data_IF_716194231638
#
_entry.id   IF_716194231638
#
_cell.length_a   1.000
_cell.length_b   1.000
_cell.length_c   1.000
_cell.angle_alpha   90.00
_cell.angle_beta   90.00
_cell.angle_gamma   90.00
#
_symmetry.space_group_name_H-M   'P 1'
#
loop_
_entity.id
_entity.type
_entity.pdbx_description
1 polymer ?
#
# COMPACT_ATOMS: atom_id res chain seq x y z
N UNK A 1 10.01 1.88 -20.78
CA UNK A 1 11.58 1.48 -20.77
C UNK A 1 11.73 0.75 -19.36
N UNK A 2 12.98 -0.19 -19.55
CA UNK A 2 12.86 -0.71 -18.14
C UNK A 2 13.28 0.25 -16.54
N UNK A 3 14.47 1.12 -17.33
CA UNK A 3 14.85 2.15 -16.11
C UNK A 3 13.26 3.11 -15.58
N UNK A 4 12.50 3.39 -16.37
CA UNK A 4 11.00 3.77 -16.05
C UNK A 4 10.29 3.08 -14.67
N UNK A 5 10.52 1.78 -15.42
CA UNK A 5 10.14 1.17 -14.46
C UNK A 5 10.16 0.74 -12.69
N UNK A 6 11.68 0.81 -12.63
CA UNK A 6 12.79 0.91 -11.62
C UNK A 6 12.50 2.20 -10.87
N UNK A 7 12.23 3.13 -11.34
CA UNK A 7 11.82 4.78 -10.56
C UNK A 7 10.53 4.71 -10.35
N UNK A 8 9.63 4.13 -10.96
CA UNK A 8 8.32 4.59 -10.21
C UNK A 8 8.39 3.36 -9.31
N UNK A 9 9.11 2.03 -9.45
CA UNK A 9 9.20 1.36 -8.06
C UNK A 9 9.49 1.93 -7.15
N UNK A 10 11.31 2.90 -7.27
CA UNK A 10 11.47 3.38 -6.16
C UNK A 10 10.47 4.71 -5.45
N UNK A 11 10.02 5.24 -6.04
CA UNK A 11 8.76 5.81 -5.79
C UNK A 11 7.56 5.40 -4.69
N UNK A 12 7.43 3.80 -4.98
CA UNK A 12 6.67 3.63 -4.24
C UNK A 12 6.87 3.18 -2.95
N UNK A 13 8.40 3.13 -2.93
CA UNK A 13 8.61 2.19 -1.56
C UNK A 13 8.32 3.26 -0.58
N UNK A 14 7.86 3.06 0.59
CA UNK A 14 7.65 3.53 1.35
C UNK A 14 8.37 3.40 2.68
N UNK A 15 8.92 1.75 2.79
CA UNK A 15 9.47 1.25 4.29
C UNK A 15 11.14 1.85 4.18
N UNK A 16 12.03 1.92 4.56
CA UNK A 16 13.00 2.05 4.70
C UNK A 16 14.17 0.84 4.39
N UNK A 17 13.51 0.04 4.65
CA UNK A 17 14.10 -1.63 4.51
C UNK A 17 14.25 -1.86 2.95
N UNK A 18 13.16 -1.31 2.35
CA UNK A 18 12.59 -1.74 1.05
C UNK A 18 13.88 -0.74 0.26
N UNK A 19 13.45 0.49 0.39
CA UNK A 19 14.46 1.43 -0.15
C UNK A 19 16.06 0.99 -0.08
N UNK A 20 16.34 0.59 1.03
CA UNK A 20 17.79 0.21 1.19
C UNK A 20 18.49 -1.07 0.38
N UNK A 21 17.65 -2.05 0.41
CA UNK A 21 17.45 -3.00 -0.95
C UNK A 21 17.36 -2.92 -2.27
N UNK A 22 16.54 -2.06 -2.67
CA UNK A 22 16.61 -1.46 -3.80
C UNK A 22 17.68 -0.66 -4.58
N UNK A 23 18.44 0.27 -3.32
CA UNK A 23 19.25 0.72 -3.62
C UNK A 23 20.47 -0.67 -3.54
N UNK A 24 20.49 -1.80 -3.05
CA UNK A 24 21.95 -2.32 -3.08
C UNK A 24 21.70 -3.44 -4.63
N UNK A 25 20.32 -3.38 -4.45
CA UNK A 25 19.88 -4.37 -5.86
C UNK A 25 19.98 -3.58 -6.94
N UNK A 26 20.08 -2.00 -7.34
CA UNK A 26 20.51 -1.27 -8.10
C UNK A 26 22.07 -1.38 -8.63
N UNK A 27 22.99 -1.19 -7.66
CA UNK A 27 24.30 -1.38 -7.84
C UNK A 27 24.54 -2.64 -8.54
N UNK A 28 24.43 -3.80 -7.81
CA UNK A 28 24.61 -4.83 -8.26
C UNK A 28 23.94 -4.76 -9.95
N UNK A 29 22.95 -4.47 -10.48
CA UNK A 29 22.42 -4.32 -11.59
C UNK A 29 23.38 -3.65 -12.42
N UNK A 30 23.51 -2.47 -11.78
CA UNK A 30 24.83 -1.88 -12.61
C UNK A 30 26.16 -2.76 -12.83
N UNK A 31 26.63 -3.02 -11.64
CA UNK A 31 28.12 -3.63 -11.74
C UNK A 31 27.61 -4.89 -12.64
N UNK A 32 26.88 -5.91 -12.83
CA UNK A 32 26.24 -7.03 -13.61
C UNK A 32 25.94 -6.24 -15.03
N UNK A 33 25.51 -4.85 -15.51
CA UNK A 33 25.49 -4.81 -16.84
C UNK A 33 26.74 -4.08 -17.27
N UNK A 34 27.71 -3.43 -15.93
CA UNK A 34 28.87 -3.40 -16.95
C UNK A 34 29.76 -4.82 -17.68
N UNK A 35 29.66 -5.60 -17.25
CA UNK A 35 30.04 -6.93 -17.45
C UNK A 35 29.59 -7.31 -18.11
N UNK A 36 28.17 -7.66 -18.71
CA UNK A 36 27.48 -8.10 -19.75
C UNK A 36 27.94 -6.95 -20.89
N UNK A 37 28.23 -5.30 -20.92
CA UNK A 37 28.51 -4.85 -21.92
C UNK A 37 30.18 -5.30 -22.40
N UNK A 38 30.97 -5.65 -21.36
CA UNK A 38 32.54 -6.49 -21.83
C UNK A 38 31.94 -7.25 -22.95
N UNK A 39 31.77 -8.55 -22.29
CA UNK A 39 31.09 -9.98 -23.26
C UNK A 39 30.30 -9.46 -24.56
N UNK A 40 29.40 -8.17 -24.51
CA UNK A 40 28.99 -7.92 -25.89
C UNK A 40 30.17 -7.38 -26.71
N UNK A 41 31.15 -6.57 -26.43
CA UNK A 41 32.37 -6.05 -26.50
C UNK A 41 33.30 -6.89 -27.18
N UNK A 42 33.49 -8.32 -26.84
CA UNK A 42 34.42 -9.30 -27.06
C UNK A 42 33.48 -10.26 -28.39
N UNK A 43 32.50 -10.41 -27.99
CA UNK A 43 31.57 -10.82 -29.26
C UNK A 43 31.78 -10.01 -30.66
N UNK A 44 31.53 -8.79 -29.95
CA UNK A 44 31.70 -7.63 -31.46
C UNK A 44 33.01 -7.77 -31.93
N UNK A 45 34.47 -7.64 -31.18
CA UNK A 45 35.61 -7.89 -32.03
C UNK A 45 35.33 -9.12 -32.03
N UNK A 46 34.61 -9.75 -32.48
CA UNK A 46 34.86 -11.76 -32.79
C UNK A 46 35.86 -12.42 -32.22
N UNK A 47 35.91 -12.24 -30.86
CA UNK A 47 36.55 -12.98 -29.84
C UNK A 47 35.85 -13.68 -29.06
N UNK A 48 35.13 -14.93 -29.59
CA UNK A 48 34.13 -15.54 -28.47
C UNK A 48 34.84 -16.43 -27.69
N UNK A 49 35.48 -17.29 -27.66
CA UNK A 49 36.36 -17.85 -27.13
C UNK A 49 36.77 -17.13 -25.45
N UNK A 50 37.26 -15.66 -25.58
CA UNK A 50 37.43 -14.83 -24.75
C UNK A 50 36.34 -14.35 -24.37
N UNK A 51 35.21 -13.94 -24.88
CA UNK A 51 33.94 -14.14 -24.45
C UNK A 51 33.34 -15.03 -24.23
N UNK A 52 33.14 -16.04 -23.89
CA UNK A 52 33.00 -17.18 -23.26
C UNK A 52 33.51 -17.82 -21.71
N UNK A 53 34.98 -17.56 -22.20
CA UNK A 53 35.83 -17.63 -20.42
C UNK A 53 34.92 -16.35 -20.02
N UNK A 54 34.94 -14.88 -20.28
CA UNK A 54 34.70 -14.02 -19.73
C UNK A 54 33.05 -14.55 -18.83
N UNK A 55 31.83 -14.99 -19.50
CA UNK A 55 31.15 -14.94 -19.49
C UNK A 55 31.28 -16.10 -17.80
N UNK A 56 32.22 -17.38 -18.12
CA UNK A 56 31.63 -18.84 -17.63
C UNK A 56 32.77 -18.34 -16.28
N UNK A 57 33.66 -17.23 -16.07
CA UNK A 57 34.08 -16.67 -15.02
C UNK A 57 33.78 -15.55 -14.54
N UNK A 58 34.09 -14.67 -14.33
CA UNK A 58 33.86 -13.42 -14.38
C UNK A 58 31.93 -12.86 -14.18
N UNK A 59 31.49 -13.23 -15.24
CA UNK A 59 30.30 -12.65 -14.87
C UNK A 59 29.34 -13.44 -14.19
N UNK A 60 29.82 -14.77 -13.84
CA UNK A 60 29.33 -15.44 -12.73
C UNK A 60 29.11 -15.19 -11.18
N UNK A 61 29.36 -14.50 -10.40
CA UNK A 61 29.82 -14.18 -9.41
C UNK A 61 28.58 -12.50 -9.26
N UNK A 62 28.96 -11.61 -9.89
CA UNK A 62 28.26 -10.35 -10.15
C UNK A 62 26.53 -10.95 -10.93
N UNK A 63 26.54 -11.79 -11.33
CA UNK A 63 24.73 -12.45 -11.65
C UNK A 63 24.65 -12.99 -10.94
N UNK A 64 25.15 -14.00 -9.98
CA UNK A 64 24.48 -14.89 -8.28
C UNK A 64 24.04 -13.48 -7.63
N UNK A 65 25.76 -12.66 -7.36
CA UNK A 65 24.94 -11.37 -6.07
C UNK A 65 23.75 -10.80 -6.89
N UNK A 66 23.46 -10.29 -7.74
CA UNK A 66 21.89 -9.89 -8.63
C UNK A 66 20.84 -10.46 -8.20
N UNK A 67 21.28 -11.93 -8.63
CA UNK A 67 20.67 -12.35 -7.99
C UNK A 67 19.67 -12.76 -6.81
N UNK A 68 20.78 -13.01 -5.67
CA UNK A 68 20.58 -13.47 -4.38
C UNK A 68 19.90 -11.54 -3.80
N UNK A 69 20.29 -10.45 -4.37
CA UNK A 69 19.47 -9.47 -3.55
C UNK A 69 18.12 -9.31 -4.43
N UNK A 70 17.60 -9.51 -5.25
CA UNK A 70 16.17 -9.92 -6.20
C UNK A 70 15.46 -10.50 -5.81
N UNK A 71 16.06 -11.94 -4.59
CA UNK A 71 15.52 -12.88 -4.25
C UNK A 71 14.70 -12.49 -2.73
N UNK A 72 15.91 -11.78 -1.76
CA UNK A 72 15.50 -11.06 -0.87
C UNK A 72 14.69 -9.71 -0.99
N UNK A 73 14.69 -8.78 -2.13
CA UNK A 73 14.01 -7.89 -2.42
C UNK A 73 12.56 -8.06 -2.66
N UNK A 74 12.25 -9.52 -2.93
CA UNK A 74 11.03 -10.38 -3.60
C UNK A 74 10.43 -10.71 -2.00
N UNK A 75 11.26 -11.68 -1.84
CA UNK A 75 10.86 -12.09 -0.35
C UNK A 75 10.29 -10.90 0.69
N UNK A 76 10.90 -10.12 0.83
CA UNK A 76 11.05 -8.48 1.61
C UNK A 76 9.57 -8.28 1.46
N UNK A 77 9.15 -8.25 0.13
CA UNK A 77 7.78 -7.57 0.22
C UNK A 77 6.36 -8.51 -0.30
N UNK A 78 6.83 -9.93 -0.55
CA UNK A 78 6.09 -11.17 0.21
C UNK A 78 5.72 -11.00 1.76
N UNK A 79 6.78 -10.30 2.62
CA UNK A 79 6.12 -11.08 3.94
C UNK A 79 5.58 -9.39 4.01
N UNK A 80 5.60 -8.34 3.62
CA UNK A 80 5.11 -6.71 3.87
C UNK A 80 3.69 -7.17 3.48
N UNK A 81 3.83 -7.66 2.54
CA UNK A 81 2.24 -7.83 1.99
C UNK A 81 1.21 -8.76 2.69
N UNK A 82 1.54 -10.31 3.31
CA UNK A 82 1.20 -11.12 4.14
C UNK A 82 1.06 -10.14 5.54
N UNK A 83 1.60 -9.53 6.49
CA UNK A 83 1.50 -8.58 7.42
C UNK A 83 0.35 -7.82 7.20
N UNK A 84 0.29 -6.79 5.74
CA UNK A 84 -0.97 -5.95 5.72
C UNK A 84 -1.75 -6.51 5.26
N UNK A 85 -2.03 -7.71 5.29
CA UNK A 85 -3.60 -8.58 5.10
C UNK A 85 -3.89 -8.94 6.64
N UNK A 86 -2.99 -9.32 7.71
CA UNK A 86 -3.39 -9.36 8.50
C UNK A 86 -3.42 -8.38 9.44
N UNK A 87 -2.84 -7.08 9.16
CA UNK A 87 -3.75 -6.08 9.77
C UNK A 87 -5.03 -5.35 9.19
N UNK A 88 -4.75 -5.40 7.98
CA UNK A 88 -6.13 -5.64 7.25
C UNK A 88 -7.43 -5.78 8.30
N UNK A 89 -7.30 -7.15 7.94
CA UNK A 89 -8.31 -7.59 8.82
C UNK A 89 -9.32 -7.54 10.40
N UNK A 90 -7.88 -6.37 10.76
CA UNK A 90 -7.96 -6.18 11.95
C UNK A 90 -8.33 -4.71 11.68
N UNK A 91 -8.42 -3.98 10.67
CA UNK A 91 -8.51 -2.33 10.65
C UNK A 91 -10.28 -2.48 10.25
N UNK A 92 -10.36 -3.98 9.29
CA UNK A 92 -11.89 -3.85 8.75
C UNK A 92 -13.00 -3.82 10.24
N UNK A 93 -12.34 -4.74 11.12
CA UNK A 93 -13.39 -4.86 12.25
C UNK A 93 -13.54 -3.87 12.87
N UNK A 94 -12.45 -3.21 13.05
CA UNK A 94 -12.78 -1.92 13.60
C UNK A 94 -13.33 -0.63 13.43
N UNK A 95 -13.52 -1.00 11.81
CA UNK A 95 -13.86 0.34 11.03
C UNK A 95 -15.73 -0.14 11.38
N UNK A 96 -15.98 -1.36 10.95
CA UNK A 96 -17.21 -2.02 11.68
C UNK A 96 -17.60 -1.39 12.98
N UNK A 97 -17.16 -1.69 13.63
CA UNK A 97 -17.48 -1.51 15.23
C UNK A 97 -17.46 0.17 15.17
N UNK A 98 -16.88 0.98 14.67
CA UNK A 98 -16.45 2.53 14.64
C UNK A 98 -18.33 3.01 14.12
N UNK A 99 -18.36 2.50 13.10
CA UNK A 99 -19.55 2.42 11.87
C UNK A 99 -21.28 2.15 12.81
N UNK A 100 -20.56 1.14 13.28
CA UNK A 100 -21.75 0.29 14.53
C UNK A 100 -21.79 1.49 15.59
N UNK A 101 -21.14 1.79 16.15
CA UNK A 101 -21.11 2.61 17.16
C UNK A 101 -21.65 3.79 16.84
N UNK A 102 -21.52 4.78 15.83
CA UNK A 102 -21.83 6.15 15.37
C UNK A 102 -23.55 5.54 14.62
N UNK A 103 -23.89 4.65 13.99
CA UNK A 103 -25.11 4.17 13.96
C UNK A 103 -26.18 4.06 14.97
N UNK A 104 -25.47 3.56 16.04
CA UNK A 104 -26.48 3.56 17.05
C UNK A 104 -26.41 5.00 18.01
N UNK A 105 -25.68 5.76 18.21
CA UNK A 105 -25.41 6.66 18.54
C UNK A 105 -26.88 7.92 17.61
N UNK A 106 -26.64 7.89 16.87
CA UNK A 106 -27.23 8.66 15.44
C UNK A 106 -29.31 8.57 16.33
N UNK A 107 -29.12 7.12 16.24
CA UNK A 107 -30.77 6.20 16.35
C UNK A 107 -30.98 6.74 17.84
N UNK A 108 -30.31 6.76 18.61
CA UNK A 108 -30.54 7.21 20.47
C UNK A 108 -30.61 8.71 19.98
N UNK A 109 -30.11 9.97 19.33
CA UNK A 109 -30.33 10.90 19.23
C UNK A 109 -31.27 11.35 18.10
N UNK A 110 -31.88 10.52 17.91
CA UNK A 110 -32.86 10.57 16.32
C UNK A 110 -34.06 10.14 17.65
N UNK A 111 -34.25 9.57 18.46
CA UNK A 111 -35.36 9.13 19.84
C UNK A 111 -35.61 10.05 20.39
N UNK A 112 -34.18 10.44 21.00
CA UNK A 112 -34.35 11.57 21.93
C UNK A 112 -34.79 13.14 20.91
N UNK A 113 -34.11 13.31 20.02
CA UNK A 113 -35.06 14.43 19.19
C UNK A 113 -36.33 14.48 18.62
N UNK A 114 -36.67 13.31 18.84
CA UNK A 114 -38.33 12.90 18.43
C UNK A 114 -39.15 12.93 19.91
N UNK A 115 -38.93 12.75 20.52
CA UNK A 115 -39.22 13.03 21.91
C UNK A 115 -39.15 14.21 22.92
N UNK A 116 -38.76 14.83 22.63
CA UNK A 116 -38.36 16.41 22.73
C UNK A 116 -39.50 17.05 22.19
N UNK A 117 -39.24 17.14 20.56
CA UNK A 117 -40.11 17.74 19.86
C UNK A 117 -41.76 17.14 20.37
N UNK A 118 -41.75 16.31 20.47
CA UNK A 118 -43.22 15.80 20.54
C UNK A 118 -43.61 16.06 22.36
N UNK A 119 -43.19 16.82 22.90
CA UNK A 119 -43.27 17.14 24.62
C UNK A 119 -43.07 18.75 24.66
N UNK A 120 -42.74 18.88 23.60
CA UNK A 120 -42.10 20.51 23.32
C UNK A 120 -43.35 21.66 22.58
N UNK A 121 -43.79 20.85 21.39
CA UNK A 121 -44.50 21.02 20.53
C UNK A 121 -45.74 20.89 20.39
N UNK A 122 -46.16 19.16 20.56
CA UNK A 122 -47.30 18.95 20.46
C UNK A 122 -48.08 19.19 21.65
N UNK A 123 -47.60 18.85 22.35
CA UNK A 123 -48.66 19.39 23.91
C UNK A 123 -49.07 20.82 24.44
N UNK A 124 -47.89 21.97 23.73
CA UNK A 124 -48.87 23.40 24.13
C UNK A 124 -49.65 23.51 23.40
N UNK A 125 -49.50 23.11 21.70
CA UNK A 125 -50.38 23.60 20.80
C UNK A 125 -51.69 22.42 21.11
N UNK A 126 -52.08 21.64 21.25
CA UNK A 126 -53.35 21.29 22.10
C UNK A 126 -53.91 21.88 23.27
N UNK A 127 -53.44 22.61 23.88
CA UNK A 127 -53.94 23.46 25.19
C UNK A 127 -53.78 25.00 24.12
N UNK A 128 -53.70 25.07 23.26
CA UNK A 128 -53.90 27.02 22.38
C UNK A 128 -55.06 26.30 21.25
N UNK A 129 -55.40 25.27 21.43
CA UNK A 129 -56.38 24.91 20.18
C UNK A 129 -58.00 25.24 21.43
N UNK A 130 -58.01 24.32 22.63
CA UNK A 130 -59.06 24.68 23.90
C UNK A 130 -59.26 26.36 23.85
N UNK A 131 -57.89 27.11 23.66
CA UNK A 131 -57.84 28.63 24.30
C UNK A 131 -58.39 28.84 22.96
N UNK A 132 -58.59 28.60 21.76
CA UNK A 132 -59.27 29.09 20.57
C UNK A 132 -60.16 28.89 20.79
N UNK A 133 -61.26 27.71 20.99
CA UNK A 133 -62.29 27.08 20.63
C UNK A 133 -63.35 27.79 22.40
N UNK A 134 -62.24 28.25 22.92
CA UNK A 134 -63.13 28.96 24.36
C UNK A 134 -63.35 29.92 23.85
N UNK A 135 -63.29 30.82 22.94
CA UNK A 135 -63.38 32.45 22.63
C UNK A 135 -63.91 32.65 21.27
N UNK A 136 -64.72 31.35 20.48
CA UNK A 136 -65.64 30.77 19.66
C UNK A 136 -67.25 31.03 20.15
#
# INVERSE_FOLDING_TARGET
>A
TNTDNLKKLEQSLTNAESRALFEEQSEARKAYGAQVRKVLDLIAAGKRDEAKAYYEGELAEPQARYYALLDKMVANNVRDMLKDVEDTKARTQRAIYTTLGASLLAIVLGVITALLITRSVTRPIEGAIELADAVA
#
